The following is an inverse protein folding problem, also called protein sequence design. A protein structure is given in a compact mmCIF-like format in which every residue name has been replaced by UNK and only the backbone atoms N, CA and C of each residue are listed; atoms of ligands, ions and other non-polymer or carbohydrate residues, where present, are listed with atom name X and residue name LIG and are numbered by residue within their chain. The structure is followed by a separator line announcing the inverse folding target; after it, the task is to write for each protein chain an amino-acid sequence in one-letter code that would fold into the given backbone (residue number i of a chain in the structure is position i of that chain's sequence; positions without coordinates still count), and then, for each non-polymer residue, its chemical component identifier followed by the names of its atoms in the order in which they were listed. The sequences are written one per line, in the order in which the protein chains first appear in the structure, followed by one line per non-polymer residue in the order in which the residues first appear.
data_IF_584604371515
#
_entry.id   IF_584604371515
#
_cell.length_a   1.000
_cell.length_b   1.000
_cell.length_c   1.000
_cell.angle_alpha   90.00
_cell.angle_beta   90.00
_cell.angle_gamma   90.00
#
_symmetry.space_group_name_H-M   'P 1'
#
loop_
_entity.id
_entity.type
_entity.pdbx_description
1 polymer ?
#
# COMPACT_ATOMS: atom_id res chain seq x y z
N UNK A 1 20.17 13.34 4.01
CA UNK A 1 19.04 13.82 4.41
C UNK A 1 18.01 12.86 3.05
N UNK A 2 16.78 12.42 3.68
CA UNK A 2 15.71 11.67 2.92
C UNK A 2 14.28 12.05 3.41
N UNK A 3 13.19 12.64 2.83
CA UNK A 3 11.97 12.96 3.47
C UNK A 3 11.37 11.57 3.73
N UNK A 4 10.89 12.24 4.96
CA UNK A 4 9.53 11.02 5.23
C UNK A 4 8.09 11.32 5.37
N UNK A 5 8.22 12.60 5.57
CA UNK A 5 6.79 13.08 5.58
C UNK A 5 6.55 12.80 6.75
N UNK A 6 4.89 13.81 7.46
CA UNK A 6 4.62 13.71 8.71
C UNK A 6 3.85 12.76 9.14
N UNK A 7 4.20 11.73 8.66
CA UNK A 7 2.98 10.29 9.24
C UNK A 7 4.02 9.52 10.10
N UNK A 8 3.24 8.93 11.27
CA UNK A 8 3.78 8.14 12.44
C UNK A 8 4.30 7.04 11.23
N UNK A 9 5.72 6.33 11.78
CA UNK A 9 5.79 4.92 10.71
C UNK A 9 6.45 5.03 9.50
N UNK A 10 6.54 6.59 8.47
CA UNK A 10 6.52 6.73 7.14
C UNK A 10 8.52 6.27 7.21
N UNK A 11 9.05 6.77 8.52
CA UNK A 11 10.59 6.60 8.10
C UNK A 11 10.50 5.37 8.17
N UNK A 12 10.03 4.18 8.72
CA UNK A 12 10.13 3.10 9.01
C UNK A 12 9.79 2.33 7.19
N UNK A 13 8.76 3.18 6.83
CA UNK A 13 7.89 2.51 5.64
C UNK A 13 9.43 2.66 4.46
N UNK A 14 10.10 4.32 4.57
CA UNK A 14 10.62 4.34 4.03
C UNK A 14 12.00 3.87 3.71
N UNK A 15 12.70 3.12 4.68
CA UNK A 15 14.03 2.28 5.07
C UNK A 15 13.10 1.22 4.67
N UNK A 16 12.04 0.72 4.70
CA UNK A 16 11.70 -0.72 4.18
C UNK A 16 12.03 -0.85 3.00
N UNK A 17 11.07 0.40 2.57
CA UNK A 17 10.79 0.38 0.83
C UNK A 17 12.69 0.61 0.00
N UNK A 18 13.57 1.21 0.94
CA UNK A 18 14.58 1.45 -0.05
C UNK A 18 15.65 -0.21 0.27
N UNK A 19 15.10 -0.62 1.40
CA UNK A 19 16.61 -1.90 1.55
C UNK A 19 15.93 -2.83 0.40
N UNK A 20 14.12 -3.45 0.23
CA UNK A 20 13.66 -3.66 -0.76
C UNK A 20 14.30 -3.79 -2.25
N UNK A 21 14.37 -2.55 -2.52
CA UNK A 21 14.77 -2.08 -3.85
C UNK A 21 16.37 -2.44 -3.91
N UNK A 22 17.52 -1.79 -2.88
CA UNK A 22 18.88 -1.78 -2.66
C UNK A 22 19.37 -3.58 -2.69
N UNK A 23 18.32 -3.63 -1.89
CA UNK A 23 19.10 -5.51 -2.02
C UNK A 23 19.16 -6.51 -3.18
N UNK A 24 18.29 -6.34 -4.31
CA UNK A 24 18.24 -6.62 -5.43
C UNK A 24 18.91 -6.20 -6.50
N UNK A 25 19.59 -5.01 -6.53
CA UNK A 25 19.91 -4.56 -7.11
C UNK A 25 21.18 -4.72 -7.19
N UNK A 26 21.89 -5.54 -8.54
CA UNK A 26 23.14 -5.96 -8.59
C UNK A 26 24.13 -5.16 -8.50
N UNK A 27 24.55 -3.91 -8.74
CA UNK A 27 25.49 -3.01 -8.43
C UNK A 27 25.72 -2.61 -6.75
N UNK A 28 24.75 -2.91 -6.39
CA UNK A 28 24.59 -2.63 -4.70
C UNK A 28 25.75 -4.11 -4.14
N UNK A 29 26.60 -3.72 -3.45
CA UNK A 29 27.35 -5.16 -3.29
C UNK A 29 27.65 -5.38 -1.56
N UNK A 30 26.84 -4.17 -1.03
CA UNK A 30 26.66 -4.66 0.40
C UNK A 30 25.59 -3.64 0.87
N UNK A 31 24.93 -3.73 1.97
CA UNK A 31 24.07 -2.89 2.73
C UNK A 31 24.21 -3.20 4.47
N UNK A 32 24.68 -1.71 5.00
CA UNK A 32 24.81 -1.31 6.19
C UNK A 32 23.80 -1.05 6.85
N UNK A 33 22.73 -1.64 7.75
CA UNK A 33 21.66 -0.99 8.50
C UNK A 33 21.36 -0.86 9.73
N UNK A 34 21.54 0.07 9.83
CA UNK A 34 21.63 0.74 11.65
C UNK A 34 19.88 0.24 12.24
N UNK A 35 19.04 -0.07 11.89
CA UNK A 35 18.08 -0.12 12.72
C UNK A 35 18.07 -1.55 13.57
N UNK A 36 19.31 -2.07 14.12
CA UNK A 36 19.08 -2.78 15.11
C UNK A 36 18.55 -2.78 16.24
N UNK A 37 18.05 -1.87 16.98
CA UNK A 37 17.11 -1.62 18.28
C UNK A 37 15.58 -1.69 18.04
N UNK A 38 15.38 -1.74 16.79
CA UNK A 38 13.95 -1.84 16.27
C UNK A 38 13.37 -4.06 15.77
N UNK A 39 12.46 -3.76 16.89
CA UNK A 39 12.04 -5.85 16.10
C UNK A 39 11.06 -5.46 15.00
N UNK A 40 10.45 -4.53 14.54
CA UNK A 40 9.79 -4.36 13.45
C UNK A 40 10.60 -4.29 12.34
N UNK A 41 11.90 -4.66 12.29
CA UNK A 41 12.48 -4.59 10.94
C UNK A 41 13.03 -6.39 10.45
N UNK A 42 12.26 -6.90 11.90
CA UNK A 42 13.32 -8.91 12.05
C UNK A 42 12.55 -9.51 10.48
N UNK A 43 10.91 -9.13 10.39
CA UNK A 43 10.43 -10.25 9.16
C UNK A 43 10.90 -9.54 7.82
N UNK A 44 11.39 -8.24 7.61
CA UNK A 44 11.68 -7.76 6.03
C UNK A 44 13.20 -8.63 6.35
N UNK A 45 14.21 -8.42 7.54
CA UNK A 45 15.49 -8.44 7.15
C UNK A 45 15.57 -10.68 7.07
N UNK A 46 14.42 -11.23 8.08
CA UNK A 46 14.51 -13.09 7.55
C UNK A 46 13.81 -12.84 6.05
N UNK A 47 13.10 -11.85 4.95
CA UNK A 47 12.59 -12.28 4.30
C UNK A 47 13.74 -11.98 3.18
N UNK A 48 14.86 -11.13 3.53
CA UNK A 48 15.54 -11.24 2.83
C UNK A 48 16.66 -11.92 2.61
N UNK A 49 17.02 -12.87 3.97
CA UNK A 49 18.15 -13.82 4.01
C UNK A 49 17.65 -14.97 4.00
N UNK A 50 16.09 -15.23 3.71
CA UNK A 50 15.62 -16.63 2.88
C UNK A 50 15.42 -15.85 1.38
N UNK A 51 16.00 -14.91 1.05
CA UNK A 51 15.66 -14.47 -0.07
C UNK A 51 17.41 -14.50 -1.48
N UNK A 52 18.41 -15.04 -0.36
CA UNK A 52 19.48 -15.19 -0.91
C UNK A 52 20.09 -14.31 -0.50
N UNK A 53 19.90 -13.45 -0.12
CA UNK A 53 20.98 -11.84 0.19
C UNK A 53 21.43 -11.54 1.72
N UNK A 54 21.02 -12.65 2.51
CA UNK A 54 21.91 -12.71 3.49
C UNK A 54 23.58 -11.83 3.44
N UNK A 55 24.37 -12.53 2.38
CA UNK A 55 25.69 -11.84 2.20
C UNK A 55 25.57 -10.15 1.97
N UNK A 56 24.58 -9.89 1.60
CA UNK A 56 24.74 -8.32 1.21
C UNK A 56 24.22 -7.50 2.35
N UNK A 57 23.67 -8.11 3.38
CA UNK A 57 23.59 -7.60 4.93
C UNK A 57 24.63 -7.61 5.88
N UNK A 58 24.85 -6.21 6.37
CA UNK A 58 25.84 -6.07 7.25
C UNK A 58 24.70 -5.29 8.65
N UNK A 59 24.99 -6.12 9.85
CA UNK A 59 24.10 -5.13 11.25
C UNK A 59 25.62 -3.68 11.58
N UNK A 60 24.73 -2.38 11.81
CA UNK A 60 25.33 -1.27 12.35
C UNK A 60 24.66 -1.23 13.43
N UNK A 61 25.35 -1.83 14.87
CA UNK A 61 24.48 -1.28 16.67
C UNK A 61 24.92 -0.01 16.47
N UNK A 62 23.77 0.48 17.09
CA UNK A 62 23.78 2.27 17.19
C UNK A 62 24.19 2.10 19.18
N UNK A 63 24.17 1.08 20.05
CA UNK A 63 24.23 0.73 21.35
C UNK A 63 24.43 -0.68 21.86
N UNK A 64 24.65 -0.86 22.69
CA UNK A 64 25.25 -1.94 23.19
C UNK A 64 24.02 -3.05 23.07
N UNK A 65 22.89 -2.58 23.48
CA UNK A 65 21.56 -3.56 22.98
C UNK A 65 20.96 -3.68 21.52
N UNK A 66 21.31 -4.83 20.96
CA UNK A 66 20.70 -5.07 19.79
C UNK A 66 19.39 -5.95 20.27
N UNK A 67 18.39 -5.40 19.50
CA UNK A 67 16.79 -6.20 19.63
C UNK A 67 17.06 -7.82 19.62
N UNK A 68 16.43 -8.60 20.34
CA UNK A 68 16.36 -10.33 20.15
C UNK A 68 16.29 -10.93 18.54
N UNK A 69 15.17 -10.34 18.29
CA UNK A 69 14.96 -10.70 17.12
C UNK A 69 15.73 -10.60 15.76
N UNK A 70 16.52 -9.13 15.92
CA UNK A 70 17.64 -8.88 15.41
C UNK A 70 19.22 -9.79 15.22
N UNK A 71 19.16 -9.61 16.49
CA UNK A 71 20.38 -11.09 17.38
C UNK A 71 20.24 -12.30 16.31
N UNK A 72 19.26 -12.93 16.57
CA UNK A 72 18.66 -14.24 15.78
C UNK A 72 18.79 -14.12 14.52
N UNK A 73 18.74 -13.06 14.02
CA UNK A 73 19.43 -13.20 12.65
C UNK A 73 21.22 -13.48 11.94
N UNK A 74 21.80 -13.88 13.02
CA UNK A 74 23.59 -14.06 12.58
C UNK A 74 24.28 -13.18 11.90
N UNK A 75 23.38 -11.54 11.31
CA UNK A 75 24.51 -11.07 10.35
C UNK A 75 25.68 -10.57 10.65
N UNK A 76 26.40 -9.67 9.86
CA UNK A 76 27.61 -9.47 9.90
C UNK A 76 27.14 -8.33 10.83
N UNK A 77 28.14 -7.97 12.01
CA UNK A 77 28.25 -6.88 12.81
C UNK A 77 29.37 -5.99 12.21
N UNK A 78 29.05 -4.98 11.93
CA UNK A 78 30.24 -3.97 12.31
C UNK A 78 29.83 -2.74 13.08
N UNK A 79 30.75 -2.78 14.33
CA UNK A 79 30.88 -2.24 15.56
C UNK A 79 31.80 -0.93 14.45
N UNK A 80 31.60 0.23 15.22
CA UNK A 80 32.73 1.32 14.92
C UNK A 80 32.78 1.93 16.16
N UNK A 81 34.12 2.07 16.99
CA UNK A 81 34.70 2.90 18.25
C UNK A 81 34.10 4.03 18.01
N UNK A 82 33.37 4.53 18.86
CA UNK A 82 32.83 6.21 19.32
C UNK A 82 31.98 6.95 18.40
N UNK A 83 31.78 6.20 17.37
CA UNK A 83 30.65 6.49 16.01
C UNK A 83 29.14 6.62 16.96
N UNK A 84 28.97 6.01 17.97
CA UNK A 84 27.56 6.13 18.69
C UNK A 84 27.72 6.23 20.23
N UNK A 85 26.96 7.32 20.65
CA UNK A 85 26.55 7.12 22.30
C UNK A 85 26.20 5.31 22.93
N UNK A 86 27.04 4.67 23.41
CA UNK A 86 26.70 3.20 23.90
C UNK A 86 25.85 3.51 24.94
N UNK A 87 25.17 5.04 25.54
CA UNK A 87 24.08 5.18 26.10
C UNK A 87 22.87 5.58 25.59
N UNK A 88 21.41 5.09 26.11
CA UNK A 88 20.40 5.36 25.23
C UNK A 88 19.98 6.97 26.20
N UNK A 89 19.69 8.03 25.16
CA UNK A 89 19.29 9.29 25.40
C UNK A 89 18.47 9.24 26.27
N UNK A 90 18.29 9.67 27.80
CA UNK A 90 17.09 9.97 28.25
C UNK A 90 16.33 11.41 28.31
N UNK A 91 15.32 11.59 27.47
CA UNK A 91 14.75 12.62 27.39
C UNK A 91 14.16 12.68 29.11
N UNK A 92 14.32 14.22 29.46
CA UNK A 92 14.38 14.77 30.80
C UNK A 92 12.24 15.03 30.61
N UNK A 93 11.95 13.98 31.32
CA UNK A 93 10.93 14.97 31.17
C UNK A 93 10.09 16.29 32.39
N UNK A 94 10.25 17.17 31.28
CA UNK A 94 9.71 18.31 32.56
C UNK A 94 8.40 18.73 32.65
N UNK A 95 8.20 17.91 33.55
CA UNK A 95 6.75 17.76 34.61
C UNK A 95 6.40 19.36 35.14
N UNK A 96 5.88 20.15 34.00
CA UNK A 96 5.41 21.36 33.78
C UNK A 96 4.26 21.13 34.93
N UNK A 97 4.27 21.40 36.28
CA UNK A 97 3.22 21.79 37.31
C UNK A 97 3.23 22.98 37.95
N UNK A 98 2.65 23.94 37.73
CA UNK A 98 2.84 25.37 38.16
C UNK A 98 1.24 25.53 38.40
N UNK A 99 1.12 24.82 39.98
CA UNK A 99 -0.31 24.98 40.20
C UNK A 99 -0.35 26.33 41.05
N UNK A 100 -1.14 27.44 40.66
CA UNK A 100 -1.12 28.89 41.09
C UNK A 100 -2.22 28.77 42.03
N UNK A 101 -2.50 29.18 43.53
CA UNK A 101 -3.69 29.19 44.26
C UNK A 101 -4.25 29.97 44.34
N UNK A 102 -5.76 30.03 43.37
CA UNK A 102 -6.26 31.53 43.51
C UNK A 102 -7.45 30.73 44.72
N UNK A 103 -7.26 32.00 45.84
CA UNK A 103 -8.01 31.93 47.17
C UNK A 103 -9.29 31.76 46.81
N UNK A 104 -10.02 31.08 47.92
CA UNK A 104 -11.19 31.60 47.49
C UNK A 104 -12.11 32.23 48.67
N UNK A 105 -13.39 32.98 48.22
CA UNK A 105 -14.35 33.73 49.27
C UNK A 105 -15.44 33.13 49.40
N UNK A 106 -16.52 33.23 50.48
CA UNK A 106 -17.66 32.47 50.08
C UNK A 106 -18.82 33.26 50.17
N UNK A 107 -20.13 33.05 50.14
CA UNK A 107 -21.29 34.12 50.50
C UNK A 107 -21.55 34.33 48.76
N UNK A 108 -23.48 34.08 48.91
CA UNK A 108 -24.39 34.14 49.52
C UNK A 108 -25.71 33.99 48.63
N UNK A 109 -26.47 32.96 49.18
CA UNK A 109 -27.99 32.87 48.60
C UNK A 109 -28.68 33.61 47.34
N UNK A 110 -29.30 33.30 46.51
CA UNK A 110 -30.86 33.18 46.17
C UNK A 110 -31.52 34.28 45.30
N UNK A 111 -31.72 34.01 44.19
CA UNK A 111 -33.27 33.79 43.63
C UNK A 111 -33.85 34.96 43.14
N UNK A 112 -35.04 34.71 42.37
CA UNK A 112 -36.08 35.46 41.43
C UNK A 112 -35.74 36.12 40.01
N UNK A 113 -36.69 35.68 38.62
CA UNK A 113 -36.59 36.70 37.96
C UNK A 113 -36.81 36.30 36.53
N UNK A 114 -37.79 35.93 36.35
CA UNK A 114 -39.00 35.67 35.01
C UNK A 114 -39.65 36.73 34.64
N UNK A 115 -40.07 37.30 33.52
CA UNK A 115 -40.58 36.82 32.31
C UNK A 115 -40.00 37.24 30.79
N UNK A 116 -41.44 36.14 30.06
CA UNK A 116 -41.80 36.93 28.72
C UNK A 116 -40.73 37.76 27.64
N UNK A 117 -41.20 37.59 26.21
CA UNK A 117 -42.47 36.81 25.51
C UNK A 117 -41.89 36.23 23.86
N UNK A 118 -42.66 35.02 23.52
CA UNK A 118 -43.21 34.69 22.50
C UNK A 118 -42.05 35.06 20.73
N UNK A 119 -42.09 34.12 20.20
CA UNK A 119 -42.88 33.58 19.06
C UNK A 119 -42.12 32.09 18.54
N UNK A 120 -43.53 31.10 17.53
CA UNK A 120 -43.42 30.43 16.67
C UNK A 120 -43.12 30.54 15.27
N UNK A 121 -42.78 30.05 14.51
CA UNK A 121 -43.50 28.65 13.12
C UNK A 121 -42.42 28.04 13.10
N UNK A 122 -42.25 26.92 13.25
CA UNK A 122 -43.27 25.10 12.82
C UNK A 122 -42.54 24.67 11.35
N UNK A 123 -42.68 23.40 11.35
CA UNK A 123 -42.24 22.52 9.90
C UNK A 123 -43.46 21.68 9.71
N UNK A 124 -43.71 21.16 8.37
CA UNK A 124 -43.76 19.86 8.44
C UNK A 124 -43.05 19.54 6.61
N UNK A 125 -42.32 18.46 6.11
CA UNK A 125 -42.75 16.79 6.49
C UNK A 125 -43.85 16.21 5.09
N UNK A 126 -43.62 15.50 4.05
CA UNK A 126 -44.04 13.65 4.22
C UNK A 126 -43.48 13.26 3.25
N UNK A 127 -42.90 12.17 3.49
CA UNK A 127 -43.43 10.73 3.04
C UNK A 127 -43.83 10.42 1.50
N UNK A 128 -43.66 9.38 1.07
CA UNK A 128 -44.43 8.09 0.55
C UNK A 128 -43.43 6.90 -0.21
N UNK A 129 -44.40 5.99 -0.49
CA UNK A 129 -43.53 4.69 -0.52
C UNK A 129 -44.22 3.97 -1.69
N UNK A 130 -44.14 3.01 -2.53
CA UNK A 130 -44.80 1.50 -2.75
C UNK A 130 -43.46 0.72 -3.35
N UNK A 131 -43.59 -0.38 -3.78
CA UNK A 131 -42.90 -1.73 -4.06
C UNK A 131 -43.72 -2.04 -5.05
N UNK A 132 -42.86 -3.22 -6.23
CA UNK A 132 -43.07 -4.76 -6.87
C UNK A 132 -41.50 -4.92 -7.25
N UNK A 133 -41.48 -6.33 -7.40
CA UNK A 133 -40.60 -7.18 -7.63
C UNK A 133 -41.08 -7.48 -9.61
N UNK A 134 -39.69 -7.42 -9.97
CA UNK A 134 -39.64 -8.62 -11.09
C UNK A 134 -38.14 -9.04 -11.25
N UNK A 135 -37.85 -10.10 -11.96
CA UNK A 135 -36.93 -11.17 -11.42
C UNK A 135 -35.90 -10.51 -12.90
N UNK A 136 -34.78 -10.75 -12.74
CA UNK A 136 -33.88 -11.00 -14.09
C UNK A 136 -32.21 -11.66 -13.29
N UNK A 137 -31.92 -12.34 -14.63
CA UNK A 137 -30.52 -13.39 -14.23
C UNK A 137 -29.21 -12.99 -13.82
N UNK A 138 -28.57 -13.37 -12.62
CA UNK A 138 -27.31 -12.23 -12.46
C UNK A 138 -26.60 -12.69 -13.58
N UNK A 139 -26.16 -12.01 -14.16
CA UNK A 139 -24.51 -11.72 -14.70
C UNK A 139 -23.48 -11.22 -14.46
N UNK A 140 -22.71 -11.88 -14.01
CA UNK A 140 -21.55 -12.02 -13.36
C UNK A 140 -20.96 -10.42 -12.96
N UNK A 141 -20.59 -10.16 -11.85
CA UNK A 141 -19.95 -9.23 -10.93
C UNK A 141 -18.69 -9.06 -11.31
N UNK A 142 -18.53 -7.87 -11.56
CA UNK A 142 -16.94 -7.43 -11.74
C UNK A 142 -16.42 -7.25 -10.13
N UNK A 143 -15.29 -7.83 -9.77
CA UNK A 143 -14.87 -7.81 -8.33
C UNK A 143 -14.65 -5.87 -7.97
N UNK A 144 -14.78 -5.62 -6.47
CA UNK A 144 -14.52 -4.27 -6.11
C UNK A 144 -12.91 -4.84 -5.51
N UNK A 145 -11.67 -3.72 -5.27
CA UNK A 145 -10.91 -3.82 -4.83
C UNK A 145 -10.48 -3.19 -3.85
N UNK A 146 -10.23 -4.58 -3.18
CA UNK A 146 -9.88 -3.61 -1.39
C UNK A 146 -8.31 -3.54 -1.51
N UNK A 147 -7.42 -2.75 -0.41
CA UNK A 147 -6.40 -2.70 0.11
C UNK A 147 -5.48 -3.85 0.28
N UNK A 148 -4.16 -3.66 0.57
CA UNK A 148 -3.31 -4.65 1.05
C UNK A 148 -2.63 -5.44 -0.03
N UNK A 149 -1.12 -4.45 0.49
CA UNK A 149 0.39 -4.78 -0.29
C UNK A 149 0.75 -5.79 -0.92
N UNK A 150 2.12 -5.92 -1.53
CA UNK A 150 2.90 -7.28 -2.02
C UNK A 150 4.14 -6.78 -2.11
N UNK A 151 5.12 -7.06 -3.31
CA UNK A 151 5.48 -8.18 -4.01
C UNK A 151 6.83 -9.17 -4.12
N UNK A 152 7.24 -10.64 -3.57
CA UNK A 152 7.03 -11.25 -4.57
C UNK A 152 8.55 -11.07 -6.07
N UNK A 153 9.43 -12.21 -5.92
CA UNK A 153 10.56 -12.37 -7.24
C UNK A 153 11.35 -11.64 -7.68
N UNK A 154 12.50 -12.18 -8.22
CA UNK A 154 12.79 -12.94 -8.75
C UNK A 154 14.10 -13.44 -8.81
N UNK A 155 14.83 -14.87 -9.18
CA UNK A 155 14.66 -16.09 -10.02
C UNK A 155 15.02 -16.19 -11.32
N UNK A 156 15.94 -17.30 -11.60
CA UNK A 156 16.66 -18.40 -10.62
C UNK A 156 17.99 -18.11 -9.98
N UNK A 157 18.96 -18.59 -10.22
CA UNK A 157 19.77 -20.23 -10.96
C UNK A 157 20.43 -21.18 -10.14
N UNK A 158 21.20 -21.67 -9.92
CA UNK A 158 22.33 -22.06 -11.22
C UNK A 158 22.86 -23.51 -10.84
N UNK A 159 24.17 -23.96 -11.64
CA UNK A 159 24.79 -25.28 -11.81
C UNK A 159 25.67 -25.52 -10.36
N UNK A 160 25.22 -26.76 -10.16
CA UNK A 160 25.96 -27.95 -9.71
C UNK A 160 25.13 -29.12 -8.85
N UNK A 161 25.35 -30.48 -9.25
CA UNK A 161 24.51 -31.81 -9.10
C UNK A 161 24.58 -31.75 -7.46
N UNK A 162 23.67 -32.00 -6.77
CA UNK A 162 23.16 -33.29 -6.13
C UNK A 162 21.64 -33.46 -4.82
N UNK A 163 20.80 -34.28 -5.55
CA UNK A 163 20.31 -35.22 -4.83
C UNK A 163 19.20 -34.05 -3.77
N UNK A 164 18.09 -34.49 -3.82
CA UNK A 164 16.81 -33.61 -3.30
C UNK A 164 16.64 -34.00 -1.79
N UNK A 165 16.15 -33.14 -0.86
CA UNK A 165 14.43 -33.31 -0.67
C UNK A 165 13.95 -32.35 -1.41
N UNK A 166 12.50 -32.91 -1.98
CA UNK A 166 11.60 -31.86 -2.26
C UNK A 166 10.90 -30.57 -1.56
N UNK A 167 11.36 -29.66 -2.00
CA UNK A 167 10.26 -28.03 -1.03
C UNK A 167 9.96 -27.39 -2.33
N UNK A 168 8.56 -26.67 -2.66
CA UNK A 168 8.44 -26.27 -3.80
C UNK A 168 9.05 -24.82 -4.12
N UNK A 169 9.64 -24.77 -5.07
CA UNK A 169 10.02 -23.89 -5.82
C UNK A 169 9.08 -22.68 -5.98
N UNK A 170 9.42 -21.09 -5.81
CA UNK A 170 8.34 -20.33 -6.62
C UNK A 170 8.17 -20.66 -7.92
N UNK A 171 7.12 -19.69 -8.17
CA UNK A 171 6.90 -20.75 -9.81
C UNK A 171 7.29 -20.05 -10.75
N UNK A 172 8.18 -20.43 -11.46
CA UNK A 172 8.89 -20.05 -12.59
C UNK A 172 7.62 -19.45 -13.81
N UNK A 173 8.13 -18.60 -14.26
CA UNK A 173 7.46 -18.29 -15.08
C UNK A 173 7.05 -18.88 -16.40
N UNK A 174 6.23 -19.53 -16.40
CA UNK A 174 6.27 -20.96 -17.33
C UNK A 174 5.07 -21.23 -18.38
N UNK A 175 3.84 -20.02 -18.47
CA UNK A 175 3.34 -19.88 -19.41
C UNK A 175 3.39 -18.86 -20.59
N UNK A 176 3.99 -19.37 -21.47
CA UNK A 176 3.80 -18.49 -22.90
C UNK A 176 2.68 -17.99 -23.06
N UNK A 177 2.81 -16.53 -23.64
CA UNK A 177 1.53 -16.01 -24.64
C UNK A 177 1.29 -16.71 -25.68
N UNK A 178 -0.07 -16.65 -26.17
CA UNK A 178 -0.20 -17.78 -27.21
C UNK A 178 -0.53 -16.30 -28.26
N UNK A 179 0.50 -16.06 -29.19
CA UNK A 179 0.55 -14.38 -30.21
C UNK A 179 -1.06 -14.77 -30.99
N UNK A 180 -2.02 -16.02 -31.40
CA UNK A 180 -2.84 -15.61 -31.64
C UNK A 180 -3.61 -14.75 -30.52
N UNK A 181 -3.81 -14.68 -29.16
CA UNK A 181 -4.86 -14.07 -28.68
C UNK A 181 -4.46 -13.25 -28.16
N UNK A 182 -5.50 -11.73 -27.80
CA UNK A 182 -5.12 -10.82 -27.13
C UNK A 182 -4.79 -11.57 -25.74
N UNK A 183 -4.19 -10.20 -24.25
CA UNK A 183 -3.97 -10.81 -23.28
C UNK A 183 -5.20 -11.20 -22.65
N UNK A 184 -6.06 -9.70 -22.54
CA UNK A 184 -7.79 -10.40 -22.01
C UNK A 184 -8.63 -11.54 -22.27
N UNK A 185 -8.06 -12.05 -23.34
CA UNK A 185 -8.67 -13.57 -23.92
C UNK A 185 -7.96 -14.39 -23.37
N UNK A 186 -6.77 -14.57 -23.21
CA UNK A 186 -5.47 -15.57 -22.38
C UNK A 186 -6.66 -16.22 -21.49
N UNK A 187 -5.86 -17.25 -20.53
CA UNK A 187 -6.38 -18.23 -19.57
C UNK A 187 -5.79 -18.47 -18.33
N UNK A 188 -5.97 -18.36 -17.43
CA UNK A 188 -6.10 -17.08 -16.79
C UNK A 188 -5.32 -16.00 -17.52
N UNK A 189 -6.94 -14.68 -17.99
CA UNK A 189 -6.06 -13.49 -18.18
C UNK A 189 -4.57 -13.04 -17.65
N UNK A 190 -3.34 -12.46 -18.27
CA UNK A 190 -2.93 -11.75 -17.14
C UNK A 190 -2.98 -10.77 -16.32
N UNK A 191 -2.31 -11.00 -14.85
CA UNK A 191 -2.96 -9.69 -13.55
C UNK A 191 -2.27 -8.47 -13.99
N UNK A 192 -3.27 -7.29 -14.37
CA UNK A 192 -2.65 -5.90 -14.75
C UNK A 192 -1.92 -5.66 -13.15
N UNK A 193 -2.43 -5.93 -12.40
CA UNK A 193 -1.67 -5.64 -10.97
C UNK A 193 -0.41 -6.15 -10.57
N UNK A 194 -0.42 -7.46 -11.16
CA UNK A 194 1.38 -7.96 -11.12
C UNK A 194 2.13 -7.46 -11.90
N UNK A 195 1.69 -7.40 -12.86
CA UNK A 195 2.58 -6.75 -13.94
C UNK A 195 2.81 -5.30 -14.16
N UNK A 196 1.95 -4.46 -13.22
CA UNK A 196 2.32 -3.15 -13.59
C UNK A 196 2.52 -2.42 -12.27
N UNK A 197 1.79 -3.15 -11.18
CA UNK A 197 1.51 -2.55 -9.62
C UNK A 197 1.77 -3.52 -8.59
N UNK A 198 0.87 -4.33 -7.79
CA UNK A 198 0.92 -4.35 -6.81
C UNK A 198 -0.61 -5.28 -6.72
N UNK A 199 -0.12 -6.80 -6.94
CA UNK A 199 -1.29 -8.02 -6.86
C UNK A 199 -1.45 -8.58 -5.53
N UNK A 200 -2.50 -8.15 -4.43
CA UNK A 200 -2.56 -8.37 -3.60
C UNK A 200 -3.26 -10.11 -3.34
N UNK A 201 -3.51 -10.95 -4.58
CA UNK A 201 -4.08 -11.99 -3.99
C UNK A 201 -2.87 -13.43 -4.12
N UNK A 202 -1.88 -12.97 -4.31
CA UNK A 202 -0.33 -13.80 -3.95
C UNK A 202 -0.89 -15.19 -4.74
N UNK A 203 -0.70 -15.93 -4.45
CA UNK A 203 -1.02 -17.20 -5.49
C UNK A 203 -2.49 -17.77 -5.35
N UNK A 204 -3.52 -16.89 -4.93
CA UNK A 204 -4.96 -17.43 -5.28
C UNK A 204 -5.74 -16.56 -6.25
N UNK A 205 -4.67 -15.61 -7.00
CA UNK A 205 -5.35 -14.80 -7.68
C UNK A 205 -6.17 -15.54 -8.84
N UNK A 206 -7.38 -14.83 -9.50
CA UNK A 206 -8.03 -15.06 -10.47
C UNK A 206 -7.37 -15.07 -11.82
N UNK A 207 -6.20 -14.06 -12.04
CA UNK A 207 -5.42 -13.89 -13.43
C UNK A 207 -3.84 -14.20 -12.63
N UNK A 208 -3.28 -14.38 -14.17
CA UNK A 208 -2.18 -15.24 -13.93
C UNK A 208 -1.39 -14.62 -14.08
N UNK A 209 -0.24 -15.12 -12.68
CA UNK A 209 1.02 -14.60 -12.54
C UNK A 209 2.11 -15.19 -12.94
N UNK A 210 2.10 -16.54 -13.61
CA UNK A 210 2.86 -17.03 -14.56
C UNK A 210 3.55 -17.10 -16.41
N UNK A 211 3.37 -15.65 -16.05
CA UNK A 211 3.27 -15.42 -17.67
C UNK A 211 4.31 -14.95 -18.20
N UNK A 212 5.34 -15.33 -18.81
CA UNK A 212 6.28 -14.77 -19.40
C UNK A 212 5.85 -13.62 -20.66
N UNK A 213 6.50 -12.73 -19.93
CA UNK A 213 5.84 -11.16 -21.09
C UNK A 213 7.04 -10.41 -21.54
N UNK A 214 6.80 -9.79 -22.87
CA UNK A 214 7.74 -9.09 -23.73
C UNK A 214 7.54 -7.69 -23.18
N UNK A 215 8.36 -6.62 -23.64
CA UNK A 215 8.36 -5.20 -23.58
C UNK A 215 6.68 -4.89 -24.13
N UNK A 216 6.07 -5.40 -25.57
CA UNK A 216 4.91 -5.20 -26.18
C UNK A 216 3.80 -5.54 -25.52
N UNK A 217 3.80 -6.61 -24.48
CA UNK A 217 2.94 -7.16 -23.54
C UNK A 217 2.85 -6.11 -22.48
N UNK A 218 3.83 -6.18 -22.04
CA UNK A 218 3.53 -4.57 -21.20
C UNK A 218 2.76 -3.48 -21.21
N UNK A 219 3.44 -2.72 -22.86
CA UNK A 219 2.32 -1.84 -23.35
C UNK A 219 1.41 -2.31 -23.62
N UNK A 220 0.86 -3.37 -23.94
CA UNK A 220 -0.83 -3.88 -24.23
C UNK A 220 -1.84 -3.87 -22.84
N UNK A 221 -0.73 -4.60 -21.89
CA UNK A 221 -1.24 -4.54 -20.31
C UNK A 221 -1.55 -2.88 -19.75
N UNK A 222 -1.14 -1.98 -20.16
CA UNK A 222 -0.85 -1.07 -19.43
C UNK A 222 -1.74 -0.18 -20.16
N UNK A 223 -2.54 -0.16 -21.78
CA UNK A 223 -3.48 0.60 -22.52
C UNK A 223 -4.51 0.02 -22.44
N UNK A 224 -4.78 -1.54 -21.38
CA UNK A 224 -5.74 -1.98 -21.31
C UNK A 224 -6.20 -1.59 -19.50
N UNK A 225 -4.92 -1.49 -18.69
CA UNK A 225 -5.24 -0.70 -17.57
C UNK A 225 -6.22 0.35 -17.90
N UNK A 226 -5.67 1.58 -18.80
CA UNK A 226 -6.30 2.44 -18.99
C UNK A 226 -7.32 2.83 -19.71
N UNK A 227 -8.03 1.89 -20.04
CA UNK A 227 -9.79 1.63 -20.40
C UNK A 227 -10.31 1.41 -19.25
N UNK A 228 -9.60 1.51 -18.02
CA UNK A 228 -10.58 0.95 -16.83
C UNK A 228 -10.19 2.24 -15.64
N UNK A 229 -11.70 2.58 -14.96
CA UNK A 229 -11.48 4.27 -14.35
C UNK A 229 -10.59 3.73 -13.28
N UNK A 230 -9.48 4.83 -12.92
CA UNK A 230 -8.77 4.51 -11.74
C UNK A 230 -9.44 4.81 -10.31
N UNK A 231 -9.88 3.91 -9.39
CA UNK A 231 -10.41 4.23 -8.20
C UNK A 231 -11.18 5.18 -7.29
N UNK A 232 -9.76 5.68 -6.91
CA UNK A 232 -10.08 7.52 -6.30
C UNK A 232 -10.39 8.64 -7.32
N UNK A 233 -9.84 8.34 -8.55
CA UNK A 233 -9.87 9.46 -9.65
C UNK A 233 -11.45 9.25 -9.95
N UNK A 234 -12.53 8.27 -9.59
CA UNK A 234 -13.66 7.71 -10.03
C UNK A 234 -14.98 8.07 -9.26
N UNK A 235 -14.27 8.17 -7.49
CA UNK A 235 -14.37 8.90 -6.84
C UNK A 235 -14.41 10.10 -6.72
N UNK A 236 -13.53 11.07 -7.49
CA UNK A 236 -13.10 12.39 -7.41
C UNK A 236 -12.15 12.46 -6.51
N UNK A 237 -11.56 11.50 -5.79
CA UNK A 237 -10.33 11.65 -4.98
C UNK A 237 -8.86 12.12 -5.59
N UNK A 238 -7.90 12.46 -5.18
CA UNK A 238 -6.95 12.54 -5.39
C UNK A 238 -6.14 11.40 -5.73
N UNK A 239 -5.73 10.52 -6.58
CA UNK A 239 -4.63 9.58 -6.71
C UNK A 239 -3.67 10.11 -6.55
N UNK A 240 -2.93 9.07 -5.60
CA UNK A 240 -1.69 9.23 -4.85
C UNK A 240 -0.50 8.85 -6.20
N UNK A 241 -0.77 7.99 -7.27
CA UNK A 241 -0.08 7.08 -8.32
C UNK A 241 -0.20 8.50 -9.11
N UNK A 242 -0.77 9.84 -9.38
CA UNK A 242 -0.14 11.03 -9.93
C UNK A 242 0.08 10.53 -11.31
N UNK A 243 0.43 10.82 -12.35
CA UNK A 243 0.59 10.42 -13.40
C UNK A 243 0.78 8.51 -13.75
N UNK A 244 1.67 7.83 -13.10
CA UNK A 244 2.36 6.81 -12.33
C UNK A 244 1.20 5.93 -12.71
N UNK A 245 0.17 6.13 -12.44
CA UNK A 245 -1.16 5.65 -12.56
C UNK A 245 -1.51 4.31 -13.55
N UNK A 246 -1.73 3.42 -12.98
CA UNK A 246 -1.83 2.11 -14.60
C UNK A 246 -2.80 1.90 -14.56
N UNK A 247 -4.02 2.79 -14.21
CA UNK A 247 -5.54 2.97 -14.57
C UNK A 247 -5.70 4.19 -15.24
N UNK A 248 -6.86 4.31 -15.96
CA UNK A 248 -7.29 5.77 -16.36
C UNK A 248 -7.57 7.06 -15.54
N UNK A 249 -7.14 7.77 -15.46
CA UNK A 249 -7.82 8.73 -14.71
C UNK A 249 -8.79 10.13 -15.80
N UNK A 250 -8.65 10.02 -17.16
CA UNK A 250 -10.28 10.22 -17.95
C UNK A 250 -9.94 9.03 -18.77
N UNK A 251 -11.51 9.20 -19.25
CA UNK A 251 -12.25 8.18 -20.01
C UNK A 251 -11.62 8.01 -21.67
N UNK A 252 -11.30 6.79 -22.27
CA UNK A 252 -10.64 7.31 -23.52
C UNK A 252 -11.40 7.71 -25.06
N UNK A 253 -12.89 8.30 -24.02
CA UNK A 253 -13.83 8.53 -25.31
C UNK A 253 -13.91 10.28 -24.99
N UNK A 254 -13.41 10.30 -23.65
CA UNK A 254 -13.41 12.14 -23.50
C UNK A 254 -14.87 12.63 -23.18
N UNK A 255 -15.31 14.03 -23.70
CA UNK A 255 -16.71 14.68 -24.27
C UNK A 255 -17.34 13.69 -25.02
N UNK A 256 -16.55 12.89 -26.11
CA UNK A 256 -17.29 12.37 -26.91
C UNK A 256 -18.03 10.75 -26.79
N UNK A 257 -17.75 10.74 -25.14
CA UNK A 257 -18.38 9.17 -25.02
C UNK A 257 -19.62 8.55 -24.59
N UNK A 258 -19.89 7.98 -26.02
CA UNK A 258 -21.63 7.55 -25.70
C UNK A 258 -21.96 7.01 -24.84
N UNK A 259 -21.57 5.81 -23.93
CA UNK A 259 -21.71 5.47 -22.64
C UNK A 259 -22.21 6.50 -21.44
N UNK A 260 -21.55 7.86 -21.50
CA UNK A 260 -21.49 8.73 -20.69
C UNK A 260 -23.29 9.51 -21.22
N UNK A 261 -23.19 9.16 -22.34
CA UNK A 261 -24.97 10.09 -22.87
C UNK A 261 -25.97 9.22 -22.08
N UNK A 262 -25.31 7.60 -21.77
CA UNK A 262 -26.69 6.99 -21.57
C UNK A 262 -26.18 6.22 -19.84
N UNK A 263 -25.38 7.50 -19.15
CA UNK A 263 -25.59 7.02 -17.88
C UNK A 263 -24.79 5.72 -17.56
N UNK A 264 -24.42 5.48 -18.67
CA UNK A 264 -23.83 3.81 -18.14
C UNK A 264 -22.04 3.74 -18.44
N UNK A 265 -21.27 4.83 -18.28
CA UNK A 265 -20.26 5.07 -18.50
C UNK A 265 -19.35 4.57 -17.01
N UNK A 266 -18.31 3.72 -16.87
CA UNK A 266 -17.91 3.13 -15.63
C UNK A 266 -16.83 4.33 -15.49
N UNK A 267 -16.12 5.10 -16.08
CA UNK A 267 -15.70 6.36 -15.48
C UNK A 267 -16.91 7.35 -15.20
N UNK A 268 -16.70 7.73 -13.78
CA UNK A 268 -17.82 8.66 -13.40
C UNK A 268 -17.70 9.98 -12.74
N UNK A 269 -16.06 9.64 -12.25
CA UNK A 269 -15.33 10.93 -11.35
C UNK A 269 -15.69 12.67 -12.42
N UNK A 270 -16.09 13.16 -11.62
CA UNK A 270 -16.03 14.80 -11.94
C UNK A 270 -15.45 15.24 -13.45
N UNK A 271 -14.39 15.00 -13.41
CA UNK A 271 -13.49 15.67 -14.41
C UNK A 271 -13.12 14.70 -15.46
N UNK A 272 -13.42 13.05 -15.32
CA UNK A 272 -12.79 12.40 -16.03
C UNK A 272 -13.31 12.08 -17.72
N UNK A 273 -14.07 13.09 -18.12
CA UNK A 273 -14.94 12.86 -19.58
C UNK A 273 -14.60 14.82 -19.76
N UNK A 274 -13.74 15.63 -19.03
CA UNK A 274 -12.61 16.61 -19.76
C UNK A 274 -11.78 16.52 -20.42
N UNK A 275 -11.67 16.71 -21.96
CA UNK A 275 -11.04 16.92 -22.67
C UNK A 275 -9.30 17.37 -22.29
#
# INVERSE_FOLDING_TARGET
MVDVGGAKEAADAKIKSLLECEIKMPQTAKIVFGGCHDNGYVTTLRSHITAGFRDKLILLPSYTEIATGISELELPLLDIPDLFMREKLSVATYSNVATYPVSAKPGTASSVGSPDQVISHLSPRTTSSYSTILRAAPRRSTPDLDSGVSSISSDETDEILSRAPTVAMPPKLSRRINPHLPLSKQKPPPCTLFYLANCKHGAECRYGHDYQLLAEHYDEIRDNARKAPCPAANKGEICLWGKDCCYGHKCPQATKCYFLKLGKCKFQGRDMHRD
#
